data_IF_302277175021
#
_entry.id   IF_302277175021
#
_cell.length_a   1.000
_cell.length_b   1.000
_cell.length_c   1.000
_cell.angle_alpha   90.00
_cell.angle_beta   90.00
_cell.angle_gamma   90.00
#
_symmetry.space_group_name_H-M   'P 1'
#
loop_
_entity.id
_entity.type
_entity.pdbx_description
1 polymer ?
#
# COMPACT_ATOMS: atom_id res chain seq x y z
N UNK A 1 10.64 -16.88 -14.20
CA UNK A 1 11.52 -15.96 -13.06
C UNK A 1 12.52 -14.96 -13.55
N UNK A 2 12.52 -13.82 -13.84
CA UNK A 2 13.45 -12.32 -13.90
C UNK A 2 14.33 -12.17 -12.75
N UNK A 3 15.27 -11.69 -12.96
CA UNK A 3 16.43 -11.37 -11.96
C UNK A 3 15.77 -10.69 -11.24
N UNK A 4 14.69 -9.55 -11.37
CA UNK A 4 13.74 -8.39 -10.85
C UNK A 4 12.94 -8.74 -9.58
N UNK A 5 11.77 -10.07 -9.69
CA UNK A 5 10.93 -10.78 -9.34
C UNK A 5 12.09 -11.38 -7.59
N UNK A 6 13.01 -11.81 -8.17
CA UNK A 6 13.91 -12.59 -6.89
C UNK A 6 14.73 -11.22 -6.28
N UNK A 7 14.51 -10.54 -6.65
CA UNK A 7 15.36 -9.10 -5.57
C UNK A 7 14.55 -8.59 -4.61
N UNK A 8 13.64 -8.73 -5.17
CA UNK A 8 12.04 -7.92 -3.96
C UNK A 8 11.64 -9.13 -3.25
N UNK A 9 11.78 -10.21 -3.69
CA UNK A 9 11.25 -11.30 -3.05
C UNK A 9 12.24 -11.78 -1.50
N UNK A 10 13.67 -11.31 -1.48
CA UNK A 10 14.38 -11.09 -0.78
C UNK A 10 14.47 -10.06 -0.23
N UNK A 11 13.74 -8.74 -0.25
CA UNK A 11 14.24 -7.45 0.04
C UNK A 11 12.61 -7.55 1.36
N UNK A 12 11.10 -7.72 0.66
CA UNK A 12 10.20 -7.71 1.11
C UNK A 12 9.98 -7.78 2.81
N UNK A 13 10.86 -9.07 3.29
CA UNK A 13 10.93 -9.11 4.76
C UNK A 13 11.52 -8.34 5.46
N UNK A 14 12.67 -7.62 4.73
CA UNK A 14 13.76 -6.61 5.69
C UNK A 14 12.67 -5.28 5.44
N UNK A 15 12.17 -5.09 4.58
CA UNK A 15 10.94 -3.42 4.38
C UNK A 15 10.13 -3.50 5.51
N UNK A 16 9.49 -4.64 5.29
CA UNK A 16 8.47 -4.79 6.74
C UNK A 16 8.85 -4.81 8.22
N UNK A 17 10.03 -4.94 8.53
CA UNK A 17 11.01 -5.25 9.98
C UNK A 17 11.67 -3.99 10.23
N UNK A 18 11.71 -3.35 9.40
CA UNK A 18 12.41 -1.67 9.88
C UNK A 18 11.61 -0.55 10.01
N UNK A 19 10.52 -0.40 11.30
CA UNK A 19 9.68 0.50 11.37
C UNK A 19 10.46 2.13 11.97
N UNK A 20 11.70 1.64 12.48
CA UNK A 20 11.91 3.05 12.95
C UNK A 20 12.73 3.64 12.45
N UNK A 21 13.34 3.75 10.91
CA UNK A 21 13.84 4.66 9.80
C UNK A 21 12.65 5.67 9.30
N UNK A 22 11.44 5.15 9.07
CA UNK A 22 10.18 5.71 7.95
C UNK A 22 9.28 6.19 8.76
N UNK A 23 9.64 7.07 9.72
CA UNK A 23 8.45 7.63 10.45
C UNK A 23 8.19 8.73 10.17
N UNK A 24 9.20 9.60 9.54
CA UNK A 24 9.37 10.99 9.00
C UNK A 24 9.15 11.24 7.66
N UNK A 25 9.10 10.12 7.15
CA UNK A 25 8.69 10.17 5.88
C UNK A 25 7.62 9.47 5.62
N UNK A 26 6.38 8.60 6.81
CA UNK A 26 5.36 8.21 6.44
C UNK A 26 4.53 9.28 6.61
N UNK A 27 4.91 10.25 7.99
CA UNK A 27 4.16 11.51 8.69
C UNK A 27 4.32 12.51 7.06
N UNK A 28 5.09 12.78 6.56
CA UNK A 28 5.87 13.35 5.46
C UNK A 28 4.51 13.54 3.87
N UNK A 29 4.38 12.12 4.01
CA UNK A 29 4.13 11.48 2.80
C UNK A 29 2.24 11.77 3.61
N UNK A 30 1.59 11.04 4.87
CA UNK A 30 0.53 11.51 5.11
C UNK A 30 -0.18 12.93 4.83
N UNK A 31 0.48 13.96 5.41
CA UNK A 31 0.15 15.14 5.02
C UNK A 31 0.05 15.43 3.79
N UNK A 32 1.34 14.89 2.52
CA UNK A 32 1.22 15.10 1.63
C UNK A 32 -0.32 14.97 1.15
N UNK A 33 -0.82 14.11 1.29
CA UNK A 33 -2.13 12.93 1.63
C UNK A 33 -2.93 13.78 1.54
N UNK A 34 -2.76 14.78 2.80
CA UNK A 34 -4.13 15.51 3.70
C UNK A 34 -4.25 16.64 2.91
N UNK A 35 -3.25 17.06 1.82
CA UNK A 35 -2.91 18.65 1.08
C UNK A 35 -3.90 18.55 -0.25
N UNK A 36 -3.49 17.31 -0.68
CA UNK A 36 -3.27 16.75 -2.15
C UNK A 36 -4.35 15.84 -2.59
N UNK A 37 -4.51 14.78 -1.94
CA UNK A 37 -5.76 14.05 -2.13
C UNK A 37 -7.31 14.53 -2.37
N UNK A 38 -8.27 14.33 -2.87
CA UNK A 38 -9.59 14.87 -2.80
C UNK A 38 -9.99 14.21 -1.40
N UNK A 39 -10.98 14.62 -0.72
CA UNK A 39 -11.72 14.00 -0.02
C UNK A 39 -12.36 12.87 0.06
N UNK A 40 -12.27 12.06 1.58
CA UNK A 40 -13.13 10.61 1.58
C UNK A 40 -14.45 10.81 0.97
N UNK A 41 -15.08 9.94 0.40
CA UNK A 41 -15.17 9.22 0.16
C UNK A 41 -13.88 8.93 -1.11
N UNK A 42 -13.15 8.46 -1.58
CA UNK A 42 -12.74 8.65 -3.04
C UNK A 42 -11.98 7.47 -2.94
N UNK A 43 -11.45 6.66 -4.80
CA UNK A 43 -10.60 5.95 -4.81
C UNK A 43 -9.25 6.30 -5.12
N UNK A 44 -8.55 5.55 -4.58
CA UNK A 44 -7.01 5.81 -4.84
C UNK A 44 -6.47 4.19 -5.30
N UNK A 45 -5.64 4.23 -6.61
CA UNK A 45 -4.69 3.30 -6.99
C UNK A 45 -3.17 3.11 -6.31
N UNK A 46 -2.57 2.61 -5.45
CA UNK A 46 -1.52 2.64 -4.94
C UNK A 46 -0.71 1.33 -5.29
N UNK A 47 0.09 2.30 -6.29
CA UNK A 47 1.39 1.28 -7.50
C UNK A 47 2.69 1.14 -6.56
N UNK A 48 3.10 -0.05 -6.40
CA UNK A 48 4.62 -0.53 -6.17
C UNK A 48 4.69 -0.35 -4.49
N UNK A 49 3.25 -0.37 -3.87
CA UNK A 49 3.23 0.11 -2.34
C UNK A 49 3.53 -1.34 -1.23
N UNK A 50 3.78 -2.00 -1.91
CA UNK A 50 4.65 -3.25 -1.12
C UNK A 50 3.86 -3.73 -0.23
N UNK A 51 4.27 -3.95 0.96
CA UNK A 51 3.32 -4.11 2.22
C UNK A 51 2.01 -3.44 2.07
N UNK A 52 2.15 -2.62 1.51
CA UNK A 52 0.56 -1.65 1.76
C UNK A 52 0.74 -1.11 3.01
N UNK A 53 1.65 -0.38 3.88
CA UNK A 53 1.41 0.50 4.63
C UNK A 53 0.62 1.73 4.17
N UNK A 54 0.46 2.72 2.84
CA UNK A 54 -0.04 3.68 3.29
C UNK A 54 -1.35 3.44 2.51
N UNK A 55 -1.78 2.21 1.94
CA UNK A 55 -3.08 1.44 1.52
C UNK A 55 -3.85 1.50 2.87
N UNK A 56 -3.61 0.53 3.66
CA UNK A 56 -3.84 0.50 5.23
C UNK A 56 -4.72 1.70 5.73
N UNK A 57 -3.73 2.45 5.96
CA UNK A 57 -3.50 4.23 6.41
C UNK A 57 -4.89 5.00 6.00
N UNK A 58 -4.72 4.70 4.60
CA UNK A 58 -6.28 5.43 3.31
C UNK A 58 -7.25 4.84 3.71
N UNK A 59 -7.25 3.54 3.38
CA UNK A 59 -8.43 2.28 4.18
C UNK A 59 -9.16 2.88 5.47
N UNK A 60 -8.49 3.04 6.14
CA UNK A 60 -8.86 3.89 7.61
C UNK A 60 -9.72 5.14 7.76
N UNK A 61 -8.95 5.70 7.13
CA UNK A 61 -9.25 7.19 6.74
C UNK A 61 -10.76 7.60 5.92
N UNK A 62 -11.17 5.94 5.01
CA UNK A 62 -12.52 5.87 4.26
C UNK A 62 -12.32 6.33 3.24
N UNK A 63 -10.87 6.09 2.58
CA UNK A 63 -10.92 5.99 1.14
C UNK A 63 -10.66 4.78 0.30
N UNK A 64 -11.16 4.13 -0.80
CA UNK A 64 -11.53 3.01 -1.32
C UNK A 64 -10.43 2.80 -2.21
N UNK A 65 -8.97 2.01 -1.61
CA UNK A 65 -8.24 1.57 -2.27
C UNK A 65 -8.06 0.43 -2.72
N UNK A 66 -7.39 0.52 -4.32
CA UNK A 66 -6.97 -0.89 -4.24
C UNK A 66 -5.00 -0.76 -4.87
N UNK A 67 -4.32 -1.96 -4.60
CA UNK A 67 -2.79 -1.99 -4.09
C UNK A 67 -2.49 -2.67 -5.41
N UNK A 68 -1.46 -2.74 -6.09
CA UNK A 68 -1.26 -3.61 -7.00
C UNK A 68 0.62 -3.09 -6.90
N UNK A 69 0.94 -4.37 -6.54
CA UNK A 69 2.27 -4.96 -6.76
C UNK A 69 2.77 -5.61 -7.54
N UNK A 70 4.20 -5.85 -7.95
CA UNK A 70 4.97 -6.64 -8.90
C UNK A 70 5.34 -8.09 -8.30
N UNK A 71 5.54 -8.33 -6.40
CA UNK A 71 6.05 -8.96 -5.99
C UNK A 71 4.87 -9.52 -5.21
N UNK A 72 4.77 -10.79 -5.56
CA UNK A 72 3.94 -11.43 -4.58
C UNK A 72 4.77 -11.37 -3.05
N UNK A 73 4.72 -12.05 -2.87
CA UNK A 73 5.71 -12.09 -1.55
C UNK A 73 5.11 -10.54 -0.85
N UNK A 74 5.43 -9.93 -1.12
CA UNK A 74 5.13 -8.35 -0.52
C UNK A 74 3.06 -8.05 0.01
N UNK A 75 2.46 -8.57 -1.33
CA UNK A 75 1.19 -8.85 -1.22
C UNK A 75 0.30 -9.68 -0.27
N UNK A 76 1.40 -10.68 -0.04
CA UNK A 76 1.05 -11.90 0.83
C UNK A 76 0.69 -11.26 2.36
N UNK A 77 1.25 -10.11 2.49
CA UNK A 77 1.60 -9.41 3.66
C UNK A 77 0.00 -8.83 3.46
N UNK A 78 -0.27 -8.27 2.90
CA UNK A 78 -1.65 -7.39 3.21
C UNK A 78 -3.38 -8.27 3.06
N UNK A 79 -3.46 -7.29 4.44
CA UNK A 79 -4.27 -8.65 5.45
C UNK A 79 -5.94 -8.63 4.22
N UNK A 80 -6.57 -9.68 3.68
CA UNK A 80 -7.31 -9.39 2.65
C UNK A 80 -8.79 -9.28 3.21
N UNK A 81 -8.85 -8.77 4.55
CA UNK A 81 -9.83 -7.44 4.71
C UNK A 81 -9.98 -5.65 4.14
N UNK A 82 -8.85 -5.45 3.16
CA UNK A 82 -8.44 -4.32 2.67
C UNK A 82 -8.81 -4.56 0.99
N UNK A 83 -9.37 -5.53 0.69
CA UNK A 83 -9.52 -5.92 -0.87
C UNK A 83 -11.00 -6.23 -0.84
N UNK A 84 -11.87 -5.88 0.20
CA UNK A 84 -12.88 -6.40 0.19
C UNK A 84 -14.66 -4.83 0.36
N UNK A 85 -14.75 -4.78 -1.20
CA UNK A 85 -15.88 -4.36 -0.95
C UNK A 85 -16.25 -3.18 -2.12
N UNK A 86 -15.76 -3.57 -3.27
CA UNK A 86 -16.51 -2.93 -4.71
C UNK A 86 -16.89 -3.73 -5.34
N UNK A 87 -18.16 -3.54 -5.67
CA UNK A 87 -18.83 -4.23 -6.93
C UNK A 87 -18.23 -3.96 -7.97
N UNK A 88 -17.75 -5.09 -9.17
CA UNK A 88 -17.23 -4.90 -10.56
C UNK A 88 -18.72 -4.31 -11.34
N UNK A 89 -18.41 -3.34 -11.54
CA UNK A 89 -19.70 -2.55 -13.13
C UNK A 89 -20.23 -3.82 -13.77
N UNK A 90 -21.53 -3.36 -13.88
CA UNK A 90 -22.41 -4.32 -14.90
C UNK A 90 -21.76 -3.89 -15.99
#
# INVERSE_FOLDING_TARGET
MTNVERYYDGAAHNEWIRPDRDRVEFAVTLRAFDEYLPPAPARVLDIGGGPGRYAIELTQRGYEVALADISEAALAFYPPHALCSVPLPS
#
